data_IF_488282464276
#
_entry.id   IF_488282464276
#
_cell.length_a   1.000
_cell.length_b   1.000
_cell.length_c   1.000
_cell.angle_alpha   90.00
_cell.angle_beta   90.00
_cell.angle_gamma   90.00
#
_symmetry.space_group_name_H-M   'P 1'
#
loop_
_entity.id
_entity.type
_entity.pdbx_description
1 polymer ?
#
# COMPACT_ATOMS: atom_id res chain seq x y z
N UNK A 1 -33.45 -7.30 -29.65
CA UNK A 1 -32.00 -7.46 -30.72
C UNK A 1 -30.74 -6.93 -29.52
N UNK A 2 -30.75 -5.57 -28.92
CA UNK A 2 -29.52 -5.34 -27.88
C UNK A 2 -30.16 -6.18 -26.84
N UNK A 3 -30.67 -6.42 -25.82
CA UNK A 3 -31.41 -7.89 -24.97
C UNK A 3 -31.28 -8.74 -25.39
N UNK A 4 -31.38 -9.23 -27.06
CA UNK A 4 -31.32 -11.09 -27.09
C UNK A 4 -29.81 -11.02 -27.39
N UNK A 5 -28.77 -10.33 -27.74
CA UNK A 5 -27.52 -10.25 -27.87
C UNK A 5 -26.61 -10.37 -26.80
N UNK A 6 -27.34 -9.56 -25.96
CA UNK A 6 -26.81 -9.72 -23.98
C UNK A 6 -26.94 -11.68 -24.11
N UNK A 7 -28.59 -11.73 -23.95
CA UNK A 7 -28.71 -13.25 -23.15
C UNK A 7 -28.10 -14.15 -24.18
N UNK A 8 -27.11 -14.01 -25.43
CA UNK A 8 -27.06 -14.92 -26.18
C UNK A 8 -25.49 -14.75 -25.98
N UNK A 9 -24.64 -13.92 -25.76
CA UNK A 9 -23.62 -14.21 -25.01
C UNK A 9 -23.24 -14.44 -23.74
N UNK A 10 -24.44 -14.52 -22.58
CA UNK A 10 -24.09 -14.83 -21.13
C UNK A 10 -24.06 -16.63 -21.60
N UNK A 11 -25.23 -16.57 -22.14
CA UNK A 11 -25.23 -18.59 -22.48
C UNK A 11 -24.52 -19.07 -22.89
N UNK A 12 -23.40 -18.43 -24.16
CA UNK A 12 -21.95 -18.96 -24.59
C UNK A 12 -21.05 -18.73 -23.80
N UNK A 13 -21.19 -18.23 -22.98
CA UNK A 13 -19.81 -17.91 -21.90
C UNK A 13 -20.43 -19.10 -20.89
N UNK A 14 -21.53 -19.41 -19.99
CA UNK A 14 -21.93 -20.47 -19.45
C UNK A 14 -21.78 -22.04 -20.27
N UNK A 15 -21.88 -21.85 -21.70
CA UNK A 15 -21.29 -23.40 -22.11
C UNK A 15 -20.02 -23.35 -22.14
N UNK A 16 -19.14 -22.86 -22.79
CA UNK A 16 -17.46 -22.62 -22.33
C UNK A 16 -17.11 -22.84 -21.16
N UNK A 17 -17.83 -22.60 -19.85
CA UNK A 17 -17.30 -22.90 -18.76
C UNK A 17 -17.80 -24.25 -18.39
N UNK A 18 -18.62 -24.88 -19.02
CA UNK A 18 -19.44 -26.38 -18.63
C UNK A 18 -18.09 -26.55 -19.22
N UNK A 19 -17.78 -26.90 -20.40
CA UNK A 19 -16.71 -27.41 -21.23
C UNK A 19 -15.47 -27.70 -20.58
N UNK A 20 -15.11 -26.33 -20.21
CA UNK A 20 -13.44 -26.30 -19.92
C UNK A 20 -13.19 -26.87 -18.07
N UNK A 21 -14.70 -26.97 -17.50
CA UNK A 21 -14.43 -27.93 -16.02
C UNK A 21 -14.52 -29.40 -16.97
N UNK A 22 -15.40 -29.86 -17.28
CA UNK A 22 -14.73 -31.27 -18.33
C UNK A 22 -13.85 -31.78 -18.44
N UNK A 23 -13.19 -30.85 -19.36
CA UNK A 23 -11.54 -31.05 -19.61
C UNK A 23 -10.53 -31.52 -18.48
N UNK A 24 -11.11 -30.62 -17.52
CA UNK A 24 -9.99 -30.77 -15.83
C UNK A 24 -10.91 -31.59 -15.13
N UNK A 25 -11.32 -32.94 -15.60
CA UNK A 25 -12.18 -34.09 -15.03
C UNK A 25 -11.38 -35.13 -15.44
N UNK A 26 -10.86 -34.84 -16.78
CA UNK A 26 -10.44 -35.99 -17.65
C UNK A 26 -9.18 -36.60 -17.27
N UNK A 27 -8.23 -35.46 -16.31
CA UNK A 27 -6.71 -35.66 -16.75
C UNK A 27 -6.20 -36.40 -15.10
N UNK A 28 -7.29 -36.83 -14.15
CA UNK A 28 -6.32 -37.00 -13.12
C UNK A 28 -6.63 -38.80 -12.93
N UNK A 29 -5.74 -39.83 -13.24
CA UNK A 29 -6.04 -40.89 -13.28
C UNK A 29 -4.69 -41.70 -13.84
N UNK A 30 -4.31 -42.90 -12.82
CA UNK A 30 -2.97 -43.25 -12.92
C UNK A 30 -1.78 -42.53 -12.57
N UNK A 31 -0.84 -42.42 -11.66
CA UNK A 31 -0.11 -44.04 -11.41
C UNK A 31 0.41 -44.56 -10.70
N UNK A 32 0.64 -45.77 -9.91
CA UNK A 32 0.85 -46.37 -8.22
C UNK A 32 2.27 -46.48 -8.60
N UNK A 33 3.15 -46.50 -7.18
CA UNK A 33 3.66 -47.72 -6.60
C UNK A 33 4.82 -48.02 -7.22
N UNK A 34 6.15 -48.71 -6.86
CA UNK A 34 6.57 -48.46 -5.56
C UNK A 34 7.80 -47.72 -5.47
N UNK A 35 9.05 -47.79 -4.85
CA UNK A 35 9.38 -48.49 -3.41
C UNK A 35 10.54 -48.09 -2.64
N UNK A 36 11.68 -48.52 -1.84
CA UNK A 36 12.47 -48.40 -1.15
C UNK A 36 14.26 -48.78 -1.59
N UNK A 37 15.14 -47.82 -1.21
CA UNK A 37 15.76 -48.07 0.19
C UNK A 37 16.64 -46.64 -0.52
N UNK A 38 17.67 -46.19 0.47
CA UNK A 38 18.39 -44.59 1.00
C UNK A 38 19.73 -45.07 0.71
N UNK A 39 20.50 -43.92 0.05
CA UNK A 39 22.07 -43.55 0.82
C UNK A 39 21.75 -42.39 1.07
N UNK A 40 22.92 -41.64 1.99
CA UNK A 40 23.13 -40.04 2.35
C UNK A 40 24.37 -39.57 1.08
N UNK A 41 24.33 -37.79 1.52
CA UNK A 41 25.18 -37.29 1.07
C UNK A 41 24.74 -35.50 1.55
N UNK A 42 26.06 -34.93 2.13
CA UNK A 42 25.38 -33.84 2.86
C UNK A 42 25.36 -32.50 1.73
N UNK A 43 24.30 -32.05 2.32
CA UNK A 43 23.69 -31.23 2.19
C UNK A 43 23.15 -29.78 2.81
N UNK A 44 24.02 -28.77 3.04
CA UNK A 44 23.73 -28.19 3.99
C UNK A 44 22.73 -27.24 3.63
N UNK A 45 21.60 -26.83 5.04
CA UNK A 45 20.49 -26.62 5.04
C UNK A 45 20.32 -25.03 3.83
N UNK A 46 19.81 -24.81 2.99
CA UNK A 46 19.12 -23.42 2.42
C UNK A 46 18.92 -22.96 3.83
N UNK A 47 18.57 -21.79 3.95
CA UNK A 47 18.08 -20.72 4.83
C UNK A 47 16.61 -21.16 5.60
N UNK A 48 16.68 -21.57 6.41
CA UNK A 48 15.05 -21.41 6.78
C UNK A 48 13.98 -20.40 6.51
N UNK A 49 12.76 -20.77 5.98
CA UNK A 49 12.42 -19.62 5.77
C UNK A 49 12.16 -18.37 6.51
N UNK A 50 12.57 -17.51 7.01
CA UNK A 50 12.45 -16.55 8.10
C UNK A 50 10.76 -15.99 8.07
N UNK A 51 10.19 -16.22 9.28
CA UNK A 51 9.06 -15.68 9.82
C UNK A 51 7.92 -15.66 8.65
N UNK A 52 7.10 -16.12 8.16
CA UNK A 52 6.38 -15.69 7.51
C UNK A 52 4.84 -14.74 8.59
N UNK A 53 5.31 -13.93 8.56
CA UNK A 53 4.32 -13.03 9.67
C UNK A 53 3.13 -12.62 8.37
N UNK A 54 1.98 -13.05 8.65
CA UNK A 54 0.77 -13.06 8.26
C UNK A 54 -0.06 -11.57 8.67
N UNK A 55 0.24 -10.88 7.87
CA UNK A 55 -0.57 -9.17 8.06
C UNK A 55 -1.69 -8.93 7.37
N UNK A 56 -2.57 -10.32 7.73
CA UNK A 56 -3.98 -10.41 7.45
C UNK A 56 -4.32 -10.64 5.72
N UNK A 57 -3.14 -10.14 4.97
CA UNK A 57 -3.51 -10.15 3.59
C UNK A 57 -2.29 -11.14 2.48
N UNK A 58 -2.73 -11.84 1.56
CA UNK A 58 -2.35 -12.42 0.85
C UNK A 58 -0.89 -12.03 0.14
N UNK A 59 0.56 -12.04 0.12
CA UNK A 59 1.56 -11.55 -0.89
C UNK A 59 1.30 -12.71 -2.25
N UNK A 60 1.16 -11.52 -3.20
CA UNK A 60 1.68 -11.87 -4.55
C UNK A 60 2.85 -11.72 -5.20
N UNK A 61 3.61 -10.68 -5.02
CA UNK A 61 5.14 -9.83 -5.27
C UNK A 61 5.36 -9.22 -4.65
N UNK A 62 6.58 -9.15 -4.28
CA UNK A 62 7.65 -8.28 -3.28
C UNK A 62 8.89 -8.24 -3.66
N UNK A 63 8.83 -7.17 -3.94
CA UNK A 63 10.31 -6.12 -4.43
C UNK A 63 11.29 -5.90 -3.50
N UNK A 64 12.20 -5.57 -3.64
CA UNK A 64 13.55 -5.09 -2.79
C UNK A 64 13.67 -3.44 -3.12
N UNK A 65 13.07 -2.77 -2.17
CA UNK A 65 13.50 -1.66 -2.23
C UNK A 65 14.90 -1.28 -1.09
N UNK A 66 15.18 0.07 -1.19
CA UNK A 66 16.36 0.70 -0.69
C UNK A 66 16.63 0.65 0.80
N UNK A 67 15.17 0.76 1.70
CA UNK A 67 15.13 0.33 2.83
C UNK A 67 13.71 -1.07 2.96
N UNK A 68 13.61 -2.25 3.55
CA UNK A 68 12.50 -3.05 3.27
C UNK A 68 12.28 -3.44 2.49
N UNK A 69 11.08 -3.88 2.05
CA UNK A 69 10.23 -4.87 0.89
C UNK A 69 9.59 -3.59 0.58
N UNK A 70 8.71 -3.76 -0.81
CA UNK A 70 7.73 -3.20 -1.37
C UNK A 70 6.69 -4.33 -1.85
N UNK A 71 5.63 -4.81 -1.11
CA UNK A 71 5.06 -6.01 -1.31
C UNK A 71 3.34 -5.86 -1.82
N UNK A 72 3.14 -6.25 -3.30
CA UNK A 72 1.66 -5.91 -3.59
C UNK A 72 0.88 -7.52 -3.14
N UNK A 73 -0.21 -7.35 -2.35
CA UNK A 73 -1.08 -8.53 -1.68
C UNK A 73 -2.48 -8.03 -1.70
N UNK A 74 -3.12 -9.63 -1.86
CA UNK A 74 -4.66 -9.38 -2.29
C UNK A 74 -5.27 -9.69 -0.90
N UNK A 75 -6.02 -8.60 -0.81
CA UNK A 75 -7.27 -8.85 1.14
C UNK A 75 -7.60 -7.57 0.65
N UNK A 76 -8.13 -7.22 1.93
CA UNK A 76 -8.91 -5.99 2.68
C UNK A 76 -7.67 -5.21 3.31
N UNK A 77 -7.56 -4.20 3.22
CA UNK A 77 -6.42 -3.31 4.01
C UNK A 77 -7.31 -2.87 5.41
N UNK A 78 -8.62 -3.43 5.63
CA UNK A 78 -9.32 -3.17 6.76
C UNK A 78 -8.63 -4.45 7.87
N UNK A 79 -8.29 -5.33 7.41
CA UNK A 79 -7.46 -6.59 8.12
C UNK A 79 -6.20 -6.61 8.33
N UNK A 80 -5.30 -5.78 7.59
CA UNK A 80 -4.58 -5.33 8.10
C UNK A 80 -3.55 -5.18 9.40
N UNK A 81 -3.06 -6.07 10.16
CA UNK A 81 -2.31 -6.46 11.39
C UNK A 81 -0.78 -5.84 11.71
N UNK A 82 -0.54 -4.95 10.34
CA UNK A 82 0.87 -4.43 10.57
C UNK A 82 0.96 -3.13 11.62
N UNK A 83 1.63 -2.26 11.57
CA UNK A 83 1.92 -0.91 12.63
C UNK A 83 1.09 -0.19 12.14
N UNK A 84 1.01 0.04 10.67
CA UNK A 84 -0.70 1.22 10.06
C UNK A 84 -1.22 0.46 9.12
N UNK A 85 -2.56 1.10 8.75
CA UNK A 85 -3.01 1.18 7.30
C UNK A 85 -2.97 2.67 7.03
N UNK A 86 -2.94 2.79 5.87
CA UNK A 86 -3.23 4.24 4.94
C UNK A 86 -4.54 4.08 3.96
N UNK A 87 -5.83 4.77 5.10
CA UNK A 87 -7.10 4.94 4.37
C UNK A 87 -6.98 5.93 3.30
N UNK A 88 -7.48 5.19 2.11
CA UNK A 88 -8.15 6.58 0.92
C UNK A 88 -8.90 7.48 1.24
N UNK A 89 -8.49 8.34 2.13
CA UNK A 89 -9.86 9.66 2.90
C UNK A 89 -9.68 10.25 1.77
N UNK A 90 -11.21 11.48 1.94
CA UNK A 90 -11.67 12.62 1.96
C UNK A 90 -10.86 13.65 1.75
N UNK A 91 -10.94 14.98 2.09
CA UNK A 91 -10.49 15.89 2.32
C UNK A 91 -10.88 16.61 3.87
N UNK A 92 -12.25 15.84 4.28
CA UNK A 92 -12.82 16.26 5.42
C UNK A 92 -12.33 15.64 6.49
N UNK A 93 -11.88 14.31 6.32
CA UNK A 93 -11.02 13.30 7.05
C UNK A 93 -11.85 12.84 8.25
N UNK A 94 -13.55 12.29 7.85
CA UNK A 94 -14.22 12.51 9.08
C UNK A 94 -15.45 11.12 8.51
N UNK A 95 -14.71 10.52 7.49
CA UNK A 95 -15.38 9.13 7.17
C UNK A 95 -15.58 9.36 5.58
N UNK A 96 -16.52 8.40 5.35
CA UNK A 96 -16.71 8.08 3.83
C UNK A 96 -17.47 7.08 3.26
N UNK A 97 -17.79 6.68 2.10
CA UNK A 97 -17.97 5.35 1.33
C UNK A 97 -16.87 4.60 1.10
N UNK A 98 -16.86 3.30 0.36
CA UNK A 98 -15.99 2.75 0.25
C UNK A 98 -14.98 2.04 0.92
N UNK A 99 -13.32 1.71 1.00
CA UNK A 99 -12.62 1.67 2.06
C UNK A 99 -12.48 2.23 3.53
N UNK A 100 -12.90 3.78 3.08
CA UNK A 100 -12.63 4.26 3.73
C UNK A 100 -14.10 4.32 5.26
N UNK A 101 -15.33 4.10 4.73
CA UNK A 101 -16.50 3.66 5.30
C UNK A 101 -16.24 2.05 6.07
N UNK A 102 -15.38 1.19 5.46
CA UNK A 102 -15.03 0.03 6.27
C UNK A 102 -13.92 0.08 7.30
N UNK A 103 -13.30 0.98 6.76
CA UNK A 103 -12.02 1.45 8.19
C UNK A 103 -12.77 2.47 9.07
N UNK A 104 -13.54 3.26 8.91
CA UNK A 104 -14.52 3.47 10.23
C UNK A 104 -15.28 2.88 10.88
N UNK A 105 -16.13 1.90 10.03
CA UNK A 105 -16.34 0.95 10.63
C UNK A 105 -16.16 -0.07 11.42
N UNK A 106 -14.81 -0.84 11.30
CA UNK A 106 -14.05 -1.55 11.93
C UNK A 106 -13.40 -0.70 13.05
N UNK A 107 -12.54 0.64 12.51
CA UNK A 107 -11.94 1.47 13.92
C UNK A 107 -13.04 1.77 14.79
N UNK A 108 -14.38 1.74 14.76
CA UNK A 108 -15.23 2.40 15.57
C UNK A 108 -15.32 3.59 16.34
N UNK A 109 -16.00 4.10 17.23
CA UNK A 109 -15.99 5.37 17.40
C UNK A 109 -14.53 5.82 18.11
N UNK A 110 -13.43 5.05 18.78
CA UNK A 110 -12.21 5.97 18.99
C UNK A 110 -11.61 6.43 17.65
N UNK A 111 -12.16 5.57 16.58
CA UNK A 111 -11.30 6.28 15.53
C UNK A 111 -12.21 7.18 14.65
N UNK A 112 -13.27 7.42 15.23
CA UNK A 112 -13.81 8.65 14.81
C UNK A 112 -13.64 9.63 15.53
N UNK A 113 -14.01 9.78 16.83
CA UNK A 113 -13.53 10.72 17.70
C UNK A 113 -12.39 11.21 17.23
N UNK A 114 -11.30 10.33 17.08
CA UNK A 114 -9.76 10.45 16.78
C UNK A 114 -9.55 11.35 15.54
N UNK A 115 -10.68 11.34 14.63
CA UNK A 115 -10.70 11.88 13.22
C UNK A 115 -11.10 13.14 13.39
N UNK A 116 -12.07 13.06 14.24
CA UNK A 116 -13.17 14.39 14.69
C UNK A 116 -12.18 15.32 15.56
N UNK A 117 -11.14 14.39 15.92
CA UNK A 117 -10.06 15.57 16.53
C UNK A 117 -8.77 16.64 15.92
N UNK A 118 -8.35 15.85 14.90
CA UNK A 118 -7.96 16.59 13.58
C UNK A 118 -8.01 17.69 13.51
N UNK A 119 -7.10 18.72 13.19
CA UNK A 119 -7.28 20.45 13.47
C UNK A 119 -7.96 20.91 12.09
N UNK A 120 -8.74 21.90 11.81
CA UNK A 120 -9.29 22.21 10.63
C UNK A 120 -8.37 23.25 9.99
N UNK A 121 -8.07 22.58 8.37
CA UNK A 121 -7.32 23.29 8.17
C UNK A 121 -7.94 23.99 6.93
N UNK A 122 -7.33 24.93 6.08
CA UNK A 122 -7.52 25.77 5.17
C UNK A 122 -8.97 26.30 4.89
N UNK A 123 -9.98 25.76 3.77
CA UNK A 123 -11.21 26.08 4.23
C UNK A 123 -12.20 25.51 4.21
N UNK A 124 -13.52 25.96 4.92
CA UNK A 124 -15.00 24.96 5.47
C UNK A 124 -14.58 23.85 6.36
N UNK A 125 -14.46 22.73 5.57
CA UNK A 125 -14.15 21.52 7.32
C UNK A 125 -12.60 20.53 6.41
N UNK A 126 -12.29 20.98 5.50
CA UNK A 126 -11.03 20.30 5.29
C UNK A 126 -9.95 20.16 6.73
N UNK A 127 -9.49 18.69 6.82
CA UNK A 127 -8.63 18.57 7.99
C UNK A 127 -7.05 18.38 7.24
N UNK A 128 -7.54 17.71 6.22
CA UNK A 128 -6.31 17.26 5.47
C UNK A 128 -6.04 17.74 3.67
N UNK A 129 -5.55 18.34 3.66
CA UNK A 129 -5.47 18.94 2.13
C UNK A 129 -5.01 17.83 0.67
N UNK A 130 -5.45 18.22 -0.50
CA UNK A 130 -5.25 17.17 -1.29
C UNK A 130 -3.42 17.06 -1.86
N UNK A 131 -2.98 15.70 -1.48
CA UNK A 131 -1.65 15.66 -2.09
C UNK A 131 -0.98 15.67 -0.21
N UNK A 132 -1.71 15.44 0.66
CA UNK A 132 -1.22 15.32 1.95
C UNK A 132 -2.18 14.29 2.83
N UNK A 133 -0.90 13.62 4.22
CA UNK A 133 -1.85 12.77 4.87
C UNK A 133 -1.86 13.17 6.60
N UNK A 134 -2.66 12.48 7.42
CA UNK A 134 -2.66 12.60 8.74
C UNK A 134 -2.71 11.81 9.38
N UNK A 135 -1.89 11.44 10.60
CA UNK A 135 -2.39 10.17 11.76
C UNK A 135 -3.19 10.01 12.80
N UNK A 136 -3.92 9.41 12.78
CA UNK A 136 -5.00 9.13 14.31
C UNK A 136 -4.45 7.05 14.60
N UNK A 137 -4.87 7.72 15.80
CA UNK A 137 -5.01 6.34 16.55
C UNK A 137 -5.93 5.27 15.57
N UNK A 138 -6.23 3.98 15.49
CA UNK A 138 -7.18 3.14 14.44
C UNK A 138 -8.40 2.65 15.39
N UNK A 139 -8.12 2.82 16.49
CA UNK A 139 -9.49 2.34 17.60
C UNK A 139 -9.49 0.67 17.37
N UNK A 140 -10.22 0.06 16.78
CA UNK A 140 -11.04 -1.20 16.77
C UNK A 140 -10.56 -2.02 15.91
N UNK A 141 -9.27 -1.56 15.25
CA UNK A 141 -8.86 -2.05 13.89
C UNK A 141 -7.53 -2.68 14.37
N UNK A 142 -6.88 -3.86 14.07
CA UNK A 142 -6.18 -4.78 14.35
C UNK A 142 -4.10 -4.18 14.10
N UNK A 143 -4.91 -2.92 13.35
CA UNK A 143 -3.12 -2.19 13.63
C UNK A 143 -3.26 -0.90 14.35
N UNK A 144 -2.10 -0.50 14.88
CA UNK A 144 -1.77 0.86 16.32
C UNK A 144 -2.40 2.08 15.25
N UNK A 145 -2.21 2.25 14.21
CA UNK A 145 -2.51 3.54 13.65
C UNK A 145 -3.49 3.54 12.24
N UNK A 146 -3.87 5.27 11.74
CA UNK A 146 -4.57 4.95 10.52
C UNK A 146 -3.71 6.21 10.01
N UNK A 147 -3.57 6.35 9.14
CA UNK A 147 -2.59 7.69 8.05
C UNK A 147 -3.67 7.67 7.25
N UNK A 148 -4.89 9.07 7.20
CA UNK A 148 -5.59 9.67 6.27
C UNK A 148 -4.67 10.08 5.01
N UNK A 149 -4.71 9.34 3.89
CA UNK A 149 -4.28 9.86 2.59
C UNK A 149 -5.32 10.35 1.65
N UNK A 150 -5.03 12.10 1.37
CA UNK A 150 -6.50 12.60 0.72
C UNK A 150 -5.39 12.12 -0.49
N UNK A 151 -5.70 11.14 -1.68
CA UNK A 151 -5.84 11.44 -3.20
C UNK A 151 -6.58 12.26 -3.94
N UNK A 152 -6.03 12.81 -5.36
CA UNK A 152 -7.02 13.70 -6.00
C UNK A 152 -8.46 13.01 -6.43
N UNK A 153 -9.38 14.05 -6.75
CA UNK A 153 -10.35 13.09 -7.58
C UNK A 153 -10.49 13.79 -8.85
N UNK A 154 -10.04 12.91 -9.47
CA UNK A 154 -10.14 13.03 -11.29
C UNK A 154 -10.71 14.08 -12.14
N UNK A 155 -12.14 13.43 -11.25
CA UNK A 155 -13.08 14.44 -11.91
C UNK A 155 -13.57 15.79 -11.98
N UNK A 156 -12.38 16.30 -10.91
CA UNK A 156 -12.12 17.62 -10.76
C UNK A 156 -10.74 18.16 -11.61
N UNK A 157 -9.93 17.57 -12.23
CA UNK A 157 -9.06 17.81 -13.03
C UNK A 157 -8.88 17.65 -14.74
N UNK A 158 -8.76 19.14 -15.15
CA UNK A 158 -8.81 19.22 -16.31
C UNK A 158 -7.24 18.96 -16.98
N UNK A 159 -6.29 18.78 -16.13
CA UNK A 159 -4.92 18.02 -16.13
C UNK A 159 -4.55 17.14 -15.46
N UNK A 160 -4.29 16.25 -16.39
CA UNK A 160 -4.45 14.48 -15.34
C UNK A 160 -2.64 14.90 -14.85
N UNK A 161 -1.79 15.66 -15.20
CA UNK A 161 -0.37 15.65 -14.84
C UNK A 161 -0.08 16.08 -13.31
N UNK A 162 -1.48 17.26 -13.38
CA UNK A 162 -1.76 17.68 -11.64
C UNK A 162 -2.32 16.56 -10.75
N UNK A 163 -3.51 15.83 -11.30
CA UNK A 163 -4.03 15.04 -10.39
C UNK A 163 -2.94 13.67 -9.86
N UNK A 164 -1.71 13.32 -11.11
CA UNK A 164 -1.41 12.32 -10.98
C UNK A 164 0.33 13.05 -10.19
N UNK A 165 0.33 14.45 -9.85
CA UNK A 165 1.47 14.66 -8.95
C UNK A 165 0.80 15.06 -7.36
N UNK A 166 -0.58 15.32 -7.35
CA UNK A 166 -1.54 14.98 -6.12
C UNK A 166 -1.60 13.61 -5.59
N UNK A 167 -1.31 13.10 -6.54
CA UNK A 167 -1.46 11.50 -6.24
C UNK A 167 -0.43 10.99 -5.47
N UNK A 168 0.72 11.07 -5.96
CA UNK A 168 2.16 10.93 -5.43
C UNK A 168 2.58 11.78 -4.53
N UNK A 169 2.09 13.10 -4.07
CA UNK A 169 2.15 13.54 -3.16
C UNK A 169 1.20 13.17 -1.81
N UNK A 170 0.16 12.12 -1.80
CA UNK A 170 -0.50 11.12 -0.90
C UNK A 170 0.37 10.34 -0.31
N UNK A 171 0.79 9.86 -1.41
CA UNK A 171 1.18 8.39 -0.65
C UNK A 171 2.65 8.81 -0.30
N UNK A 172 3.56 9.84 -0.90
CA UNK A 172 4.68 9.88 0.09
C UNK A 172 4.32 11.06 1.46
N UNK A 173 3.19 11.36 1.28
CA UNK A 173 3.12 12.01 2.84
C UNK A 173 2.83 11.14 4.09
N UNK A 174 2.02 9.67 3.33
CA UNK A 174 2.09 9.19 3.92
C UNK A 174 3.18 8.13 4.44
N UNK A 175 3.94 8.13 3.71
CA UNK A 175 5.32 7.61 4.43
C UNK A 175 6.36 8.64 5.13
N UNK A 176 5.71 9.92 5.03
CA UNK A 176 6.40 10.89 5.70
C UNK A 176 6.03 10.27 7.27
N UNK A 177 4.99 10.56 7.38
CA UNK A 177 4.05 10.40 8.71
C UNK A 177 4.09 9.18 9.67
N UNK A 178 4.44 8.27 8.44
CA UNK A 178 4.53 6.55 8.50
C UNK A 178 6.31 6.52 9.30
N UNK A 179 7.11 7.32 8.91
CA UNK A 179 8.31 7.54 9.42
C UNK A 179 8.92 8.09 10.05
N UNK A 180 7.87 9.26 10.46
CA UNK A 180 8.62 10.20 11.53
C UNK A 180 7.25 9.28 12.81
N UNK A 181 6.78 8.65 12.70
CA UNK A 181 6.46 7.65 13.90
C UNK A 181 7.05 6.26 14.20
N UNK A 182 8.12 6.06 12.90
CA UNK A 182 8.76 4.78 13.17
C UNK A 182 8.74 3.48 12.98
N UNK A 183 7.29 3.67 11.92
CA UNK A 183 6.26 2.28 11.37
C UNK A 183 7.39 1.38 10.92
N UNK A 184 7.21 -0.20 11.23
CA UNK A 184 8.24 -1.07 10.32
C UNK A 184 7.15 -1.48 9.55
N UNK A 185 6.28 -1.57 9.47
CA UNK A 185 5.18 -2.28 8.81
C UNK A 185 3.70 -0.93 8.16
N UNK A 186 3.57 -1.15 6.95
CA UNK A 186 2.50 -0.27 6.69
C UNK A 186 1.25 -0.70 5.58
N UNK A 187 -0.02 -0.54 5.49
CA UNK A 187 -0.60 -1.70 4.24
C UNK A 187 -1.55 -0.16 3.90
N UNK A 188 -1.24 -0.22 2.46
CA UNK A 188 -1.86 1.08 1.79
C UNK A 188 -3.29 0.44 1.03
N UNK A 189 -4.58 1.00 1.24
CA UNK A 189 -5.42 1.82 0.40
C UNK A 189 -4.86 2.02 -0.96
N UNK A 190 -5.11 1.56 -2.11
CA UNK A 190 -4.95 2.25 -2.96
C UNK A 190 -5.82 3.74 -3.44
N UNK A 191 -5.23 4.47 -3.16
CA UNK A 191 -5.48 5.97 -3.41
C UNK A 191 -5.84 6.23 -4.97
N UNK A 192 -7.13 7.08 -4.68
CA UNK A 192 -8.03 7.69 -5.95
C UNK A 192 -8.15 6.37 -7.15
N UNK A 193 -7.87 4.98 -6.81
CA UNK A 193 -8.00 4.27 -7.80
C UNK A 193 -9.31 3.66 -8.29
N UNK A 194 -10.59 4.03 -7.02
CA UNK A 194 -11.97 4.01 -7.24
C UNK A 194 -12.50 4.87 -7.49
N UNK A 195 -13.52 5.06 -7.02
CA UNK A 195 -14.51 6.06 -7.26
C UNK A 195 -14.17 7.85 -7.68
N UNK A 196 -12.91 8.26 -7.41
CA UNK A 196 -11.53 9.23 -7.54
C UNK A 196 -11.07 8.95 -8.99
N UNK A 197 -11.19 7.91 -9.49
CA UNK A 197 -10.60 8.02 -10.72
C UNK A 197 -11.05 8.63 -11.81
N UNK A 198 -12.25 8.58 -11.66
CA UNK A 198 -12.77 8.91 -13.20
C UNK A 198 -12.57 8.31 -14.22
N UNK A 199 -12.37 9.01 -15.16
CA UNK A 199 -11.92 8.42 -16.64
C UNK A 199 -9.96 7.99 -16.58
N UNK A 200 -9.90 8.17 -15.52
CA UNK A 200 -8.45 8.31 -15.67
C UNK A 200 -7.97 6.35 -16.03
N UNK A 201 -7.28 5.96 -16.16
CA UNK A 201 -6.97 4.43 -16.92
C UNK A 201 -6.29 3.80 -15.38
N UNK A 202 -6.57 2.86 -14.54
CA UNK A 202 -6.17 1.99 -13.53
C UNK A 202 -4.71 2.15 -13.60
N UNK A 203 -4.08 1.73 -14.51
CA UNK A 203 -2.60 1.55 -14.51
C UNK A 203 -1.51 3.11 -14.12
N UNK A 204 -1.83 3.81 -14.50
CA UNK A 204 -1.08 5.08 -14.24
C UNK A 204 -1.16 5.54 -12.92
N UNK A 205 -2.72 4.95 -12.30
CA UNK A 205 -2.97 5.83 -11.26
C UNK A 205 -2.40 4.62 -10.39
N UNK A 206 -2.15 3.29 -10.01
CA UNK A 206 -1.40 2.18 -9.54
C UNK A 206 0.07 2.31 -9.66
N UNK A 207 0.51 2.46 -10.60
CA UNK A 207 2.08 2.82 -11.17
C UNK A 207 2.92 3.92 -10.19
N UNK A 208 2.15 5.14 -10.05
CA UNK A 208 1.82 6.16 -9.43
C UNK A 208 2.13 5.62 -8.03
N UNK A 209 1.24 5.40 -7.15
CA UNK A 209 1.46 4.70 -5.87
C UNK A 209 2.63 3.65 -5.85
N UNK A 210 3.07 2.38 -6.46
CA UNK A 210 3.91 1.50 -6.21
C UNK A 210 5.52 2.77 -6.91
N UNK A 211 5.35 3.53 -7.48
CA UNK A 211 6.27 4.42 -7.97
C UNK A 211 6.90 5.36 -6.22
N UNK A 212 5.98 5.74 -5.89
CA UNK A 212 5.68 6.97 -4.56
C UNK A 212 6.07 6.24 -3.35
N UNK A 213 5.46 4.83 -3.02
CA UNK A 213 6.18 4.40 -1.50
C UNK A 213 7.07 3.75 -1.89
N UNK A 214 7.64 3.10 -3.16
CA UNK A 214 9.26 2.79 -3.15
C UNK A 214 10.23 3.56 -2.48
N UNK A 215 10.11 5.14 -3.71
CA UNK A 215 11.04 5.60 -4.10
C UNK A 215 11.18 6.79 -2.23
N UNK A 216 9.52 6.58 -1.42
CA UNK A 216 9.92 6.96 -0.16
C UNK A 216 10.03 5.94 1.04
N UNK A 217 10.94 4.68 0.81
CA UNK A 217 11.36 4.26 1.83
C UNK A 217 12.27 4.14 2.65
N UNK A 218 12.15 4.11 3.97
CA UNK A 218 12.98 4.65 5.14
C UNK A 218 13.75 3.57 5.94
N UNK A 219 14.85 3.84 7.11
CA UNK A 219 16.00 2.93 7.60
C UNK A 219 14.78 1.77 8.55
N UNK A 220 13.66 2.25 9.28
CA UNK A 220 13.01 1.37 9.73
C UNK A 220 11.75 0.89 9.09
N UNK A 221 11.67 0.77 8.20
CA UNK A 221 10.56 0.13 7.28
C UNK A 221 11.25 -1.34 6.80
N UNK A 222 10.35 -2.13 7.29
CA UNK A 222 10.49 -3.96 6.85
C UNK A 222 9.52 -4.29 5.64
N UNK A 223 8.40 -3.83 5.84
CA UNK A 223 7.37 -4.05 4.93
C UNK A 223 6.55 -3.28 4.63
N UNK A 224 6.45 -2.50 3.18
CA UNK A 224 4.85 -1.86 2.65
C UNK A 224 4.49 -2.58 2.08
N UNK A 225 3.36 -2.88 2.22
CA UNK A 225 2.37 -3.57 0.77
C UNK A 225 1.33 -2.09 0.29
N UNK A 226 0.84 -2.53 -0.92
CA UNK A 226 -0.14 -2.48 -1.68
C UNK A 226 -1.13 -3.34 -1.85
N UNK A 227 -2.26 -2.94 -0.89
CA UNK A 227 -3.68 -4.24 -0.77
C UNK A 227 -4.15 -3.94 -1.92
N UNK A 228 -4.31 -4.67 -2.89
CA UNK A 228 -5.24 -4.87 -3.77
C UNK A 228 -6.48 -5.70 -3.67
N UNK A 229 -7.87 -4.94 -4.09
CA UNK A 229 -9.10 -6.02 -3.05
C UNK A 229 -9.93 -6.48 -4.00
N UNK A 230 -9.03 -5.83 -5.54
CA UNK A 230 -9.83 -6.83 -6.73
C UNK A 230 -8.62 -7.72 -7.63
N UNK A 231 -9.57 -8.81 -8.55
CA UNK A 231 -8.15 -9.64 -9.23
C UNK A 231 -7.81 -8.48 -10.29
N UNK A 232 -8.61 -7.41 -10.69
CA UNK A 232 -8.06 -6.47 -11.68
C UNK A 232 -6.93 -5.59 -10.89
N UNK A 233 -7.27 -5.14 -9.52
CA UNK A 233 -6.29 -3.80 -9.30
C UNK A 233 -4.85 -5.11 -8.96
N UNK A 234 -5.19 -6.58 -8.44
CA UNK A 234 -3.87 -7.44 -8.24
C UNK A 234 -3.40 -7.79 -9.75
N UNK A 235 -3.50 -7.62 -10.83
CA UNK A 235 -2.88 -7.72 -12.02
C UNK A 235 -2.28 -6.55 -12.78
N UNK A 236 -2.94 -5.83 -12.74
CA UNK A 236 -2.50 -4.46 -12.92
C UNK A 236 -1.15 -3.94 -12.00
N UNK A 237 -1.11 -4.31 -10.47
CA UNK A 237 -0.15 -3.87 -9.84
C UNK A 237 0.92 -4.95 -10.30
N UNK A 238 0.53 -5.85 -10.32
CA UNK A 238 1.65 -6.79 -10.96
C UNK A 238 2.45 -6.42 -12.32
N UNK A 239 1.27 -6.02 -13.37
CA UNK A 239 1.82 -5.66 -14.58
C UNK A 239 2.85 -4.43 -14.68
N UNK A 240 2.40 -2.93 -13.63
CA UNK A 240 2.87 -2.24 -13.53
C UNK A 240 4.17 -2.37 -12.68
N UNK A 241 4.27 -3.59 -11.90
CA UNK A 241 5.78 -3.72 -11.43
C UNK A 241 6.54 -4.76 -11.73
N UNK A 242 6.01 -5.86 -12.89
CA UNK A 242 7.14 -5.93 -14.02
C UNK A 242 7.68 -4.67 -14.61
N UNK A 243 6.91 -3.91 -15.74
CA UNK A 243 7.66 -2.67 -16.16
C UNK A 243 8.77 -2.12 -15.65
N UNK A 244 7.98 -2.08 -14.29
CA UNK A 244 9.27 -0.98 -13.40
C UNK A 244 10.22 -1.92 -13.09
N UNK A 245 10.39 -3.42 -12.44
CA UNK A 245 11.24 -4.21 -11.89
C UNK A 245 11.31 -5.09 -13.39
N UNK A 246 11.95 -5.26 -14.55
CA UNK A 246 11.96 -6.24 -15.20
C UNK A 246 13.61 -7.12 -15.12
N UNK A 247 13.84 -7.08 -13.78
CA UNK A 247 14.83 -8.06 -13.00
C UNK A 247 14.86 -7.77 -11.21
N UNK A 248 14.37 -8.50 -10.67
CA UNK A 248 13.72 -8.25 -9.20
C UNK A 248 15.30 -8.65 -8.29
N UNK A 249 16.22 -9.48 -9.29
CA UNK A 249 17.87 -10.16 -8.30
C UNK A 249 18.98 -8.66 -8.54
N UNK A 250 18.76 -7.84 -9.36
CA UNK A 250 19.64 -6.58 -9.77
C UNK A 250 19.57 -5.84 -8.68
N UNK A 251 18.56 -5.19 -8.15
CA UNK A 251 18.69 -4.07 -7.18
C UNK A 251 18.08 -2.74 -7.91
N UNK A 252 16.88 -1.82 -7.27
CA UNK A 252 15.84 -1.19 -8.04
C UNK A 252 16.57 0.58 -8.16
N UNK A 253 16.22 1.04 -9.28
CA UNK A 253 16.98 2.38 -9.69
C UNK A 253 15.04 2.96 -9.52
N UNK A 254 14.97 3.39 -9.06
CA UNK A 254 13.58 4.34 -8.36
C UNK A 254 13.75 5.56 -9.18
N UNK A 255 15.12 6.15 -9.43
CA UNK A 255 15.17 7.35 -10.13
C UNK A 255 15.13 7.09 -11.38
N UNK A 256 15.26 6.57 -12.09
CA UNK A 256 15.07 5.55 -13.39
C UNK A 256 13.17 5.99 -13.87
N UNK A 257 12.78 5.46 -12.49
CA UNK A 257 11.37 4.96 -12.99
C UNK A 257 10.74 6.26 -12.90
N UNK A 258 11.22 7.34 -12.44
CA UNK A 258 10.37 8.76 -11.51
C UNK A 258 10.65 9.81 -13.04
N UNK A 259 12.21 9.21 -13.85
CA UNK A 259 12.47 9.63 -15.12
C UNK A 259 11.38 9.65 -16.28
N UNK A 260 10.75 8.68 -16.09
CA UNK A 260 10.07 7.84 -17.51
C UNK A 260 8.88 8.73 -17.19
N UNK A 261 8.30 9.31 -16.02
CA UNK A 261 6.84 9.58 -15.27
C UNK A 261 6.73 11.03 -15.54
N UNK A 262 6.90 11.02 -17.08
CA UNK A 262 6.73 12.36 -18.04
C UNK A 262 6.01 13.60 -17.60
N UNK A 263 5.37 14.18 -16.27
CA UNK A 263 4.80 15.27 -15.68
C UNK A 263 5.96 15.48 -14.53
N UNK A 264 6.28 17.03 -15.88
CA UNK A 264 7.98 18.03 -14.76
C UNK A 264 7.52 17.98 -13.66
N UNK A 265 5.73 18.05 -12.94
CA UNK A 265 5.98 17.96 -11.34
C UNK A 265 5.77 17.39 -10.85
N UNK A 266 5.34 16.00 -11.02
CA UNK A 266 6.14 14.74 -10.65
C UNK A 266 7.68 14.75 -10.18
N UNK A 267 8.03 14.89 -11.09
CA UNK A 267 9.54 14.88 -11.22
C UNK A 267 10.34 15.83 -9.82
N UNK A 268 9.68 17.27 -9.88
CA UNK A 268 9.86 18.46 -8.93
C UNK A 268 9.65 17.68 -7.22
N UNK A 269 8.64 17.01 -7.37
CA UNK A 269 8.12 16.19 -5.93
C UNK A 269 8.89 15.48 -5.45
N UNK A 270 9.36 14.40 -6.63
CA UNK A 270 10.72 13.51 -6.10
C UNK A 270 11.42 14.07 -5.96
N UNK A 271 11.98 15.09 -6.75
CA UNK A 271 13.27 15.67 -6.49
C UNK A 271 13.06 16.30 -4.83
N UNK A 272 12.53 17.06 -4.92
CA UNK A 272 12.37 17.62 -3.43
C UNK A 272 12.64 16.45 -2.34
N UNK A 273 11.80 15.38 -2.24
CA UNK A 273 11.97 14.21 -1.57
C UNK A 273 13.46 13.71 -1.18
N UNK A 274 14.25 13.40 -2.36
CA UNK A 274 15.54 13.33 -2.32
C UNK A 274 16.26 14.43 -1.65
N UNK A 275 16.00 15.50 -2.05
CA UNK A 275 16.91 16.95 -0.96
C UNK A 275 16.42 16.65 0.11
N UNK A 276 15.29 16.49 0.63
CA UNK A 276 14.90 16.18 2.34
C UNK A 276 15.59 15.03 2.76
N UNK A 277 15.09 13.79 2.10
CA UNK A 277 16.41 12.76 2.22
C UNK A 277 17.73 12.74 2.33
N UNK A 278 18.59 13.21 1.75
CA UNK A 278 19.81 13.80 1.62
C UNK A 278 20.02 14.58 2.66
N UNK A 279 19.08 15.66 2.99
CA UNK A 279 19.21 16.75 4.02
C UNK A 279 19.29 16.04 5.37
N UNK A 280 18.08 15.35 5.80
CA UNK A 280 17.91 13.95 6.86
C UNK A 280 19.31 13.06 6.94
N UNK A 281 20.25 12.38 5.49
CA UNK A 281 21.50 11.82 5.94
C UNK A 281 22.58 12.29 6.24
N UNK A 282 22.23 13.68 5.91
CA UNK A 282 23.44 14.44 5.69
C UNK A 282 24.09 15.60 7.66
N UNK A 283 22.39 14.93 8.34
CA UNK A 283 21.98 15.70 9.65
C UNK A 283 22.50 14.75 10.45
N UNK A 284 23.58 15.06 11.36
CA UNK A 284 24.05 14.23 12.47
C UNK A 284 23.20 13.97 12.90
N UNK A 285 22.90 12.26 13.64
CA UNK A 285 22.02 11.63 14.69
C UNK A 285 22.00 12.67 15.97
N UNK A 286 20.69 13.02 16.05
CA UNK A 286 20.41 14.13 17.60
C UNK A 286 21.08 13.12 18.69
N UNK A 287 21.24 13.69 19.60
CA UNK A 287 21.53 13.54 20.95
C UNK A 287 20.38 12.90 21.34
N UNK A 288 20.64 11.67 22.27
CA UNK A 288 19.54 10.95 22.59
C UNK A 288 19.03 11.86 23.65
N UNK A 289 18.31 12.49 24.24
CA UNK A 289 17.58 13.11 25.25
C UNK A 289 17.82 11.71 26.79
N UNK A 290 18.55 11.22 27.48
CA UNK A 290 19.04 11.22 28.58
C UNK A 290 17.74 11.97 29.62
N UNK A 291 16.58 11.26 29.71
CA UNK A 291 15.57 11.46 30.92
C UNK A 291 16.33 11.83 32.28
N UNK A 292 16.28 12.90 33.09
CA UNK A 292 17.19 12.65 34.34
C UNK A 292 15.78 11.57 35.18
N UNK A 293 16.33 10.45 35.55
CA UNK A 293 16.09 9.85 36.94
C UNK A 293 15.86 10.55 38.35
N UNK A 294 14.63 10.96 38.52
CA UNK A 294 14.85 12.15 39.70
C UNK A 294 14.15 10.97 41.36
N UNK A 295 15.20 10.22 41.40
CA UNK A 295 15.93 10.19 42.68
C UNK A 295 16.00 11.11 44.09
N UNK A 296 15.42 10.74 45.30
CA UNK A 296 15.67 11.70 46.49
C UNK A 296 14.40 12.34 46.45
N UNK A 297 13.84 12.56 47.98
CA UNK A 297 13.84 12.32 48.78
C UNK A 297 12.45 11.84 50.00
N UNK A 298 12.28 10.85 50.53
CA UNK A 298 11.53 11.03 51.72
C UNK A 298 11.87 11.57 52.48
N UNK A 299 11.37 12.37 53.15
CA UNK A 299 11.28 12.88 54.81
C UNK A 299 10.26 13.10 55.38
N UNK A 300 10.08 12.47 56.92
CA UNK A 300 8.66 12.78 57.78
C UNK A 300 8.84 14.19 58.48
N UNK A 301 7.71 14.64 58.76
CA UNK A 301 7.29 15.59 59.83
C UNK A 301 5.69 15.45 59.79
#
# INVERSE_FOLDING_TARGET
QQLEEEQQLEEEEEKSSKRAKMTLSTAAESTTKDELDPETSDAAPAGEDEDTMSYGVSRLLSLPCKFGRLTIAAGSVVDFCGSAIVNAANTGCVGGGGVDGAISARGGYALQDAREALPIVGKGRTRCEVGDAKTTIAGDLDAEWVIHAVGPNYHHYDDEDEADALLYSAYRAAMLEARDKQMESVGFSLLSAGIFRGSRQLEPVLRIGLTAVAANTYPELKEAFLVAFTQREQATLEQAAAVLCPDPQRGFDWTAALADMKSERLHKTHALSLAELEARHAAPPSPRAVAPSSLSSCSPL
#
